data_IF_465746159702
#
_entry.id   IF_465746159702
#
_cell.length_a   1.000
_cell.length_b   1.000
_cell.length_c   1.000
_cell.angle_alpha   90.00
_cell.angle_beta   90.00
_cell.angle_gamma   90.00
#
_symmetry.space_group_name_H-M   'P 1'
#
loop_
_entity.id
_entity.type
_entity.pdbx_description
1 polymer ?
#
# COMPACT_ATOMS: atom_id res chain seq x y z
N UNK A 1 9.12 -45.85 3.98
CA UNK A 1 10.02 -45.35 4.75
C UNK A 1 8.72 -44.56 6.26
N UNK A 2 8.92 -45.31 7.43
CA UNK A 2 8.10 -45.16 8.26
C UNK A 2 7.81 -43.84 8.74
N UNK A 3 6.60 -43.73 9.51
CA UNK A 3 6.47 -42.05 9.58
C UNK A 3 7.18 -41.77 11.18
N UNK A 4 7.62 -43.10 11.67
CA UNK A 4 8.74 -42.76 13.43
C UNK A 4 9.96 -42.42 12.59
N UNK A 5 10.17 -42.96 11.57
CA UNK A 5 11.86 -42.44 11.07
C UNK A 5 11.92 -41.23 10.49
N UNK A 6 10.85 -40.67 9.66
CA UNK A 6 10.81 -39.03 9.32
C UNK A 6 10.72 -38.18 10.71
N UNK A 7 9.64 -38.58 11.25
CA UNK A 7 9.66 -37.81 12.73
C UNK A 7 10.71 -37.30 13.62
N UNK A 8 11.81 -38.33 13.49
CA UNK A 8 13.13 -38.73 14.10
C UNK A 8 14.39 -37.67 13.15
N UNK A 9 14.16 -38.11 12.12
CA UNK A 9 14.88 -37.18 11.40
C UNK A 9 14.86 -35.50 11.66
N UNK A 10 13.14 -35.25 11.73
CA UNK A 10 12.85 -34.15 11.51
C UNK A 10 13.05 -33.55 12.99
N UNK A 11 12.76 -34.00 14.01
CA UNK A 11 13.24 -33.72 15.44
C UNK A 11 14.63 -33.40 15.79
N UNK A 12 15.55 -34.41 15.26
CA UNK A 12 16.88 -34.05 14.98
C UNK A 12 17.87 -32.30 14.31
N UNK A 13 16.91 -32.77 13.13
CA UNK A 13 17.63 -31.16 12.41
C UNK A 13 16.66 -30.22 13.13
N UNK A 14 15.57 -30.23 13.64
CA UNK A 14 15.33 -28.84 14.54
C UNK A 14 15.89 -28.50 16.01
N UNK A 15 16.28 -29.98 16.65
CA UNK A 15 17.19 -29.50 17.71
C UNK A 15 18.48 -29.10 17.60
N UNK A 16 19.21 -29.56 16.35
CA UNK A 16 20.09 -28.94 15.55
C UNK A 16 20.06 -27.32 15.18
N UNK A 17 18.81 -27.29 15.04
CA UNK A 17 18.65 -25.39 14.70
C UNK A 17 18.73 -24.51 15.90
N UNK A 18 17.88 -25.62 16.92
CA UNK A 18 17.68 -24.67 18.13
C UNK A 18 19.11 -24.93 18.83
N UNK A 19 19.67 -25.74 19.06
CA UNK A 19 21.01 -25.91 19.83
C UNK A 19 21.76 -24.88 19.24
N UNK A 20 22.11 -24.55 17.84
CA UNK A 20 22.48 -22.95 17.55
C UNK A 20 21.88 -22.18 17.75
N UNK A 21 21.06 -21.64 18.27
CA UNK A 21 19.94 -20.12 18.25
C UNK A 21 19.98 -20.32 20.00
N UNK A 22 20.72 -20.84 20.86
CA UNK A 22 20.59 -20.17 22.46
C UNK A 22 22.05 -19.93 22.70
N UNK A 23 22.35 -19.09 22.32
CA UNK A 23 23.36 -17.98 23.44
C UNK A 23 22.61 -16.38 22.99
N UNK A 24 21.79 -16.08 23.81
CA UNK A 24 20.75 -14.79 24.37
C UNK A 24 21.81 -14.01 25.01
N UNK A 25 22.06 -12.86 24.91
CA UNK A 25 22.38 -11.80 25.74
C UNK A 25 22.05 -10.10 24.75
N UNK A 26 21.46 -9.37 25.46
CA UNK A 26 20.69 -7.95 24.98
C UNK A 26 22.07 -7.06 25.05
N UNK A 27 22.19 -5.96 24.52
CA UNK A 27 21.57 -5.32 23.14
C UNK A 27 22.43 -4.93 22.01
N UNK A 28 22.47 -5.54 20.93
CA UNK A 28 23.87 -4.70 19.83
C UNK A 28 22.80 -3.88 19.10
N UNK A 29 22.83 -2.39 18.83
CA UNK A 29 22.30 -1.70 17.81
C UNK A 29 22.59 -2.23 16.21
N UNK A 30 22.95 -3.97 16.07
CA UNK A 30 23.58 -3.93 14.85
C UNK A 30 22.55 -4.55 14.11
N UNK A 31 22.24 -4.18 13.63
CA UNK A 31 21.68 -4.56 11.90
C UNK A 31 22.76 -4.66 11.10
N UNK A 32 24.01 -5.22 11.56
CA UNK A 32 25.14 -5.76 10.32
C UNK A 32 25.28 -5.83 9.24
N UNK A 33 25.03 -4.64 8.04
CA UNK A 33 25.30 -5.65 6.81
C UNK A 33 26.50 -6.33 6.63
N UNK A 34 26.99 -7.45 6.58
CA UNK A 34 27.74 -8.46 6.44
C UNK A 34 28.53 -7.74 5.15
N UNK A 35 29.49 -7.07 5.63
CA UNK A 35 30.43 -6.23 4.32
C UNK A 35 31.22 -7.52 4.22
N UNK A 36 31.21 -8.17 3.12
CA UNK A 36 31.75 -8.69 1.92
C UNK A 36 31.65 -7.38 1.16
N UNK A 37 33.47 -7.00 0.97
CA UNK A 37 33.85 -6.57 0.27
C UNK A 37 33.42 -6.46 -1.34
N UNK A 38 31.98 -6.03 -1.65
CA UNK A 38 31.69 -5.31 -2.90
C UNK A 38 31.77 -4.30 -2.77
N UNK A 39 33.02 -3.74 -3.78
CA UNK A 39 32.93 -2.31 -4.09
C UNK A 39 31.41 -1.82 -4.18
N UNK A 40 31.20 -1.19 -3.29
CA UNK A 40 29.62 -0.61 -3.42
C UNK A 40 29.82 0.33 -4.59
N UNK A 41 28.93 0.16 -5.31
CA UNK A 41 29.07 0.87 -6.97
C UNK A 41 28.68 2.29 -6.68
N UNK A 42 28.15 2.89 -5.69
CA UNK A 42 28.14 4.52 -4.72
C UNK A 42 28.98 5.45 -4.12
N UNK A 43 29.69 4.48 -4.35
CA UNK A 43 30.72 4.90 -3.46
C UNK A 43 31.55 6.58 -3.76
N UNK A 44 31.00 6.81 -4.82
CA UNK A 44 31.41 8.12 -5.62
C UNK A 44 30.44 9.07 -6.04
N UNK A 45 29.03 8.36 -5.47
CA UNK A 45 28.02 9.41 -5.38
C UNK A 45 27.66 10.71 -4.21
N UNK A 46 28.42 11.82 -4.43
CA UNK A 46 27.93 13.21 -3.87
C UNK A 46 26.47 13.00 -2.73
N UNK A 47 26.47 13.00 -1.63
CA UNK A 47 25.00 12.92 -0.69
C UNK A 47 24.07 14.33 -1.25
N UNK A 48 25.18 15.44 -1.74
CA UNK A 48 24.41 16.76 -2.43
C UNK A 48 23.89 15.96 -4.13
N UNK A 49 24.10 15.30 -4.72
CA UNK A 49 23.68 14.95 -5.34
C UNK A 49 22.21 14.39 -5.52
N UNK A 50 22.26 13.18 -4.36
CA UNK A 50 20.98 12.23 -4.11
C UNK A 50 19.94 13.25 -3.39
N UNK A 51 20.32 14.35 -2.43
CA UNK A 51 19.46 15.40 -2.19
C UNK A 51 18.49 16.27 -3.18
N UNK A 52 19.77 16.55 -3.65
CA UNK A 52 19.13 17.23 -5.53
C UNK A 52 17.92 16.77 -6.17
N UNK A 53 18.18 15.13 -6.30
CA UNK A 53 17.77 14.13 -6.98
C UNK A 53 16.16 14.11 -5.95
N UNK A 54 16.20 14.27 -4.79
CA UNK A 54 15.04 13.82 -4.59
C UNK A 54 14.38 15.31 -4.83
N UNK A 55 15.19 16.49 -4.54
CA UNK A 55 14.17 17.24 -3.97
C UNK A 55 13.35 17.76 -5.61
N UNK A 56 14.39 17.82 -6.95
CA UNK A 56 13.61 17.46 -8.36
C UNK A 56 12.36 16.93 -8.44
N UNK A 57 12.65 15.33 -8.09
CA UNK A 57 11.92 14.16 -8.39
C UNK A 57 10.32 13.91 -7.92
N UNK A 58 10.83 14.84 -6.01
CA UNK A 58 9.80 14.67 -5.32
C UNK A 58 8.12 15.24 -5.51
N UNK A 59 7.36 14.25 -6.23
CA UNK A 59 5.77 14.96 -6.28
C UNK A 59 5.16 15.53 -5.09
N UNK A 60 4.16 15.78 -5.10
CA UNK A 60 3.21 15.95 -4.08
C UNK A 60 2.47 14.70 -3.31
N UNK A 61 2.13 14.71 -1.97
CA UNK A 61 1.94 13.84 -1.02
C UNK A 61 0.48 13.22 -1.77
N UNK A 62 0.60 12.16 -1.30
CA UNK A 62 -1.34 11.98 -0.98
C UNK A 62 -1.83 12.62 -0.73
N UNK A 63 -2.22 13.03 0.16
CA UNK A 63 -3.38 14.37 1.03
C UNK A 63 -3.39 15.48 0.25
N UNK A 64 -2.14 15.73 -0.69
CA UNK A 64 -1.77 17.27 -0.92
C UNK A 64 -2.99 17.16 -2.80
N UNK A 65 -2.48 16.03 -2.91
CA UNK A 65 -3.29 15.11 -4.55
C UNK A 65 -4.77 15.05 -4.11
N UNK A 66 -5.02 14.42 -3.23
CA UNK A 66 -6.39 13.68 -2.83
C UNK A 66 -7.15 15.61 -3.26
N UNK A 67 -7.04 16.11 -2.41
CA UNK A 67 -7.49 17.53 -1.95
C UNK A 67 -7.29 18.34 -3.72
N UNK A 68 -6.67 18.50 -4.28
CA UNK A 68 -6.30 19.04 -5.61
C UNK A 68 -7.18 18.46 -6.30
N UNK A 69 -7.54 16.96 -6.89
CA UNK A 69 -8.71 16.08 -7.41
C UNK A 69 -10.14 16.89 -6.92
N UNK A 70 -10.24 17.15 -5.58
CA UNK A 70 -11.36 17.64 -5.16
C UNK A 70 -12.08 18.75 -5.34
N UNK A 71 -11.17 19.95 -5.32
CA UNK A 71 -10.70 20.80 -6.28
C UNK A 71 -11.30 20.71 -7.42
N UNK A 72 -10.60 20.11 -8.42
CA UNK A 72 -10.82 20.08 -10.04
C UNK A 72 -11.78 19.22 -10.32
N UNK A 73 -12.38 18.43 -9.35
CA UNK A 73 -13.95 17.93 -9.58
C UNK A 73 -15.23 18.85 -8.69
N UNK A 74 -14.88 20.06 -8.52
CA UNK A 74 -15.83 20.92 -7.47
C UNK A 74 -16.93 19.99 -6.96
N UNK A 75 -16.35 19.06 -6.14
CA UNK A 75 -17.05 18.38 -5.06
C UNK A 75 -16.91 19.13 -3.66
N UNK A 76 -17.69 18.49 -3.36
CA UNK A 76 -17.65 19.15 -1.41
C UNK A 76 -16.97 17.74 -1.00
N UNK A 77 -16.36 18.35 0.44
CA UNK A 77 -15.15 16.92 1.14
C UNK A 77 -16.48 15.90 1.89
N UNK A 78 -17.62 16.76 2.43
CA UNK A 78 -18.73 15.92 2.66
C UNK A 78 -19.30 15.17 1.41
N UNK A 79 -19.35 15.13 0.19
CA UNK A 79 -19.57 14.25 -0.61
C UNK A 79 -19.02 13.27 -1.36
N UNK A 80 -17.23 13.38 -1.23
CA UNK A 80 -16.47 12.97 -1.45
C UNK A 80 -16.36 11.83 -0.61
N UNK A 81 -16.31 11.82 1.27
CA UNK A 81 -16.20 10.76 2.00
C UNK A 81 -17.52 10.16 2.05
N UNK A 82 -18.91 10.51 2.06
CA UNK A 82 -19.73 9.65 2.10
C UNK A 82 -19.71 9.07 0.97
N UNK A 83 -19.24 9.45 -0.39
CA UNK A 83 -19.56 8.61 -1.12
C UNK A 83 -18.22 7.47 -1.74
N UNK A 84 -16.95 7.88 -0.72
CA UNK A 84 -16.07 6.38 -1.04
C UNK A 84 -16.44 6.18 0.84
N UNK A 85 -17.55 5.63 1.42
CA UNK A 85 -18.02 5.52 2.93
C UNK A 85 -17.44 5.35 3.89
N UNK A 86 -16.42 6.57 3.95
CA UNK A 86 -15.66 6.55 4.65
C UNK A 86 -15.95 7.65 6.12
N UNK A 87 -15.52 7.48 7.44
CA UNK A 87 -15.65 8.19 8.21
C UNK A 87 -14.92 9.80 8.16
N UNK A 88 -15.90 10.44 8.57
CA UNK A 88 -14.72 11.99 8.38
C UNK A 88 -13.69 12.26 9.34
N UNK A 89 -13.55 11.14 10.12
CA UNK A 89 -12.38 11.12 11.41
C UNK A 89 -11.12 11.14 10.81
N UNK A 90 -11.40 9.96 9.37
CA UNK A 90 -10.57 9.04 8.76
C UNK A 90 -10.12 10.06 7.79
N UNK A 91 -11.11 10.98 6.76
CA UNK A 91 -10.68 11.79 5.95
C UNK A 91 -10.23 13.40 6.78
N UNK A 92 -10.49 13.11 7.77
CA UNK A 92 -9.18 14.58 8.42
C UNK A 92 -8.28 14.29 8.88
N UNK A 93 -7.86 13.21 9.09
CA UNK A 93 -6.69 12.75 9.43
C UNK A 93 -5.84 13.04 7.77
N UNK A 94 -6.43 12.07 6.76
CA UNK A 94 -5.74 12.35 5.63
C UNK A 94 -5.12 13.87 5.31
N UNK A 95 -6.23 14.82 5.73
CA UNK A 95 -5.70 16.17 5.59
C UNK A 95 -4.50 16.65 6.41
N UNK A 96 -4.70 16.22 7.93
CA UNK A 96 -3.65 17.08 8.82
C UNK A 96 -2.34 16.00 8.90
N UNK A 97 -2.09 14.94 8.64
CA UNK A 97 -0.62 13.98 8.50
C UNK A 97 -0.36 14.27 7.31
N UNK A 98 0.75 15.21 7.21
CA UNK A 98 1.35 15.31 5.90
C UNK A 98 2.25 14.19 5.31
N UNK A 99 2.72 12.96 5.60
CA UNK A 99 2.99 11.81 5.88
C UNK A 99 2.08 10.50 6.06
N UNK A 100 0.92 10.83 5.58
CA UNK A 100 -0.35 9.38 6.01
C UNK A 100 -0.23 8.50 4.83
N UNK A 101 -0.11 7.42 4.67
CA UNK A 101 -0.54 6.44 4.03
C UNK A 101 -1.39 5.95 4.35
N UNK A 102 -2.44 6.33 3.31
CA UNK A 102 -3.40 5.53 3.53
C UNK A 102 -3.57 3.84 2.83
N UNK A 103 -4.35 3.09 3.50
CA UNK A 103 -4.37 1.44 2.80
C UNK A 103 -4.64 1.68 1.22
N UNK A 104 -4.40 0.89 0.13
CA UNK A 104 -5.14 0.39 -1.06
C UNK A 104 -6.40 0.38 -0.86
N UNK A 105 -7.11 -0.02 0.00
CA UNK A 105 -8.84 -0.18 -0.30
C UNK A 105 -8.94 1.24 -0.19
N UNK A 106 -8.67 2.16 0.98
CA UNK A 106 -8.85 3.36 1.37
C UNK A 106 -8.65 4.46 0.20
N UNK A 107 -7.84 4.04 -0.86
CA UNK A 107 -7.43 5.11 -1.76
C UNK A 107 -8.56 4.31 -3.29
N UNK A 108 -9.38 3.09 -3.23
CA UNK A 108 -10.15 2.61 -3.94
C UNK A 108 -10.98 3.20 -3.84
N UNK A 109 -11.56 3.25 -2.45
CA UNK A 109 -12.70 3.80 -2.10
C UNK A 109 -12.88 5.58 -2.50
N UNK A 110 -11.51 6.23 -2.32
CA UNK A 110 -11.80 7.23 -3.22
C UNK A 110 -12.17 7.66 -4.04
N UNK A 111 -11.11 6.70 -4.85
CA UNK A 111 -11.19 6.86 -6.15
C UNK A 111 -12.32 6.53 -6.76
N UNK A 112 -13.42 6.05 -6.30
CA UNK A 112 -14.83 6.00 -6.74
C UNK A 112 -15.65 7.28 -6.12
N UNK A 113 -15.38 8.00 -5.05
CA UNK A 113 -15.86 8.59 -4.03
C UNK A 113 -15.70 10.06 -4.69
N UNK A 114 -14.58 10.19 -5.59
CA UNK A 114 -14.56 11.57 -6.52
C UNK A 114 -14.11 11.39 -8.00
N UNK A 115 -15.36 9.84 -8.44
CA UNK A 115 -15.29 9.45 -9.95
C UNK A 115 -13.89 10.02 -10.50
N UNK A 116 -12.81 9.31 -10.42
CA UNK A 116 -12.09 9.35 -10.98
C UNK A 116 -11.64 8.26 -12.31
N UNK A 117 -11.12 9.29 -13.52
CA UNK A 117 -10.97 7.70 -14.83
C UNK A 117 -9.69 7.20 -14.24
N UNK A 118 -9.28 6.78 -15.41
CA UNK A 118 -8.47 5.42 -15.40
C UNK A 118 -6.67 6.28 -14.90
N UNK A 119 -6.74 7.39 -15.37
CA UNK A 119 -5.30 8.08 -15.69
C UNK A 119 -5.64 8.62 -14.30
N UNK A 120 -6.53 9.62 -14.13
CA UNK A 120 -6.57 10.48 -12.73
C UNK A 120 -6.82 9.26 -11.58
N UNK A 121 -7.32 7.86 -11.80
CA UNK A 121 -6.83 6.76 -10.41
C UNK A 121 -5.50 5.87 -10.32
N UNK A 122 -4.81 6.32 -11.38
CA UNK A 122 -3.48 5.61 -11.38
C UNK A 122 -2.20 6.85 -10.81
N UNK A 123 -2.70 8.14 -11.23
CA UNK A 123 -2.35 8.97 -10.69
C UNK A 123 -2.32 9.04 -8.64
N UNK A 124 -3.48 9.17 -8.52
CA UNK A 124 -3.97 9.12 -7.20
C UNK A 124 -3.18 7.83 -6.37
N UNK A 125 -3.01 6.22 -7.28
CA UNK A 125 -2.66 5.48 -6.46
C UNK A 125 -1.19 5.18 -6.70
N UNK A 126 -0.29 6.07 -7.29
CA UNK A 126 0.81 6.90 -7.33
C UNK A 126 1.29 6.86 -6.14
N UNK A 127 0.53 8.43 -5.97
CA UNK A 127 0.95 8.91 -4.64
C UNK A 127 1.07 8.40 -3.27
N UNK A 128 0.46 7.05 -3.35
CA UNK A 128 0.07 6.49 -2.08
C UNK A 128 1.37 5.46 -2.51
N UNK A 129 1.86 5.24 -3.09
CA UNK A 129 2.76 4.23 -3.14
C UNK A 129 2.12 2.66 -3.65
N UNK A 130 1.07 3.08 -4.10
CA UNK A 130 0.42 1.46 -5.34
C UNK A 130 0.50 1.84 -6.75
N UNK A 131 0.18 0.70 -7.71
CA UNK A 131 0.11 0.73 -8.87
C UNK A 131 -1.35 -0.03 -8.98
N UNK A 132 -1.53 -0.14 -10.06
CA UNK A 132 -3.03 -1.09 -10.94
C UNK A 132 -1.91 -2.40 -11.31
N UNK A 133 -2.36 -3.69 -10.39
CA UNK A 133 -2.35 -4.88 -11.19
C UNK A 133 -2.70 -5.66 -12.01
N UNK A 134 -2.57 -5.92 -13.06
CA UNK A 134 -3.13 -6.96 -13.74
C UNK A 134 -3.18 -8.31 -13.30
N UNK A 135 -2.76 -8.63 -11.97
CA UNK A 135 -2.72 -10.00 -11.37
C UNK A 135 -3.73 -10.01 -10.64
N UNK A 136 -4.16 -9.00 -10.32
CA UNK A 136 -5.44 -8.90 -8.73
C UNK A 136 -6.63 -8.74 -9.09
N UNK A 137 -7.28 -9.46 -8.68
CA UNK A 137 -8.80 -9.39 -9.43
C UNK A 137 -9.61 -8.02 -8.90
N UNK A 138 -9.13 -7.65 -8.10
CA UNK A 138 -9.67 -6.94 -7.12
C UNK A 138 -9.52 -4.84 -7.92
N UNK A 139 -8.06 -5.32 -8.63
CA UNK A 139 -7.59 -3.91 -9.08
C UNK A 139 -8.10 -4.22 -10.65
N UNK A 140 -8.60 -5.77 -11.29
CA UNK A 140 -9.21 -4.98 -12.53
C UNK A 140 -10.72 -5.18 -12.85
N UNK A 141 -11.51 -5.46 -11.58
CA UNK A 141 -12.42 -5.39 -10.83
C UNK A 141 -12.77 -3.77 -11.02
N UNK A 142 -12.00 -2.93 -10.25
CA UNK A 142 -11.80 -1.36 -9.56
C UNK A 142 -11.70 -0.92 -11.17
N UNK A 143 -10.52 -1.22 -12.32
CA UNK A 143 -10.57 -0.89 -13.50
C UNK A 143 -11.76 -0.94 -14.92
N UNK A 144 -12.53 -2.13 -14.17
CA UNK A 144 -13.75 -2.69 -14.86
C UNK A 144 -14.76 -1.33 -14.57
N UNK A 145 -14.49 -1.13 -13.40
CA UNK A 145 -15.99 -0.21 -12.51
C UNK A 145 -16.00 1.04 -13.00
N UNK A 146 -14.30 1.67 -13.24
CA UNK A 146 -13.55 2.99 -13.74
C UNK A 146 -14.01 3.47 -15.38
N UNK A 147 -13.82 2.01 -15.90
CA UNK A 147 -13.96 2.35 -17.39
C UNK A 147 -15.27 2.67 -18.15
N UNK A 148 -16.24 1.43 -17.37
CA UNK A 148 -17.65 1.99 -17.63
C UNK A 148 -18.51 3.44 -17.04
N UNK A 149 -17.47 3.96 -15.99
CA UNK A 149 -17.97 4.85 -15.34
C UNK A 149 -19.25 4.81 -14.45
N UNK A 150 -18.62 3.46 -13.69
CA UNK A 150 -19.84 2.82 -12.71
C UNK A 150 -19.39 3.18 -11.47
N UNK A 151 -19.64 4.63 -10.60
CA UNK A 151 -18.96 5.21 -9.39
C UNK A 151 -19.84 4.97 -8.40
N UNK A 152 -20.59 3.78 -8.22
CA UNK A 152 -21.55 2.91 -7.36
C UNK A 152 -20.90 2.11 -6.62
N UNK A 153 -20.05 2.77 -5.00
CA UNK A 153 -19.58 1.82 -3.93
C UNK A 153 -20.63 0.67 -3.88
N UNK A 154 -21.84 0.45 -3.57
CA UNK A 154 -22.98 -0.78 -3.17
C UNK A 154 -22.01 -1.34 -4.63
N UNK A 155 -22.69 -0.96 -5.46
CA UNK A 155 -22.28 -2.29 -6.81
C UNK A 155 -20.90 -2.61 -6.99
N UNK A 156 -19.90 -1.47 -6.54
CA UNK A 156 -18.73 -2.02 -6.61
C UNK A 156 -18.70 -3.48 -5.75
N UNK A 157 -18.70 -2.99 -4.45
CA UNK A 157 -18.60 -4.68 -3.01
C UNK A 157 -19.31 -5.35 -3.59
N UNK A 158 -21.12 -4.98 -4.10
CA UNK A 158 -21.33 -6.70 -4.30
C UNK A 158 -20.59 -7.21 -5.54
N UNK A 159 -20.44 -6.75 -6.53
CA UNK A 159 -19.11 -7.53 -7.14
C UNK A 159 -17.49 -7.96 -6.91
N UNK A 160 -17.26 -6.94 -5.74
CA UNK A 160 -16.36 -8.02 -4.99
C UNK A 160 -16.43 -9.34 -4.26
N UNK A 161 -17.61 -9.23 -3.76
CA UNK A 161 -18.49 -10.45 -2.94
C UNK A 161 -18.23 -11.23 -3.69
N UNK A 162 -18.92 -10.99 -4.92
CA UNK A 162 -19.19 -12.31 -5.66
C UNK A 162 -17.95 -12.95 -6.78
N UNK A 163 -16.53 -12.35 -6.33
CA UNK A 163 -15.42 -12.98 -6.58
C UNK A 163 -14.93 -13.27 -5.44
N UNK A 164 -15.79 -13.42 -4.06
CA UNK A 164 -14.97 -13.86 -2.70
C UNK A 164 -13.73 -12.56 -2.30
N UNK A 165 -14.03 -11.57 -2.51
CA UNK A 165 -12.95 -10.69 -2.51
C UNK A 165 -13.83 -9.98 -1.11
N UNK A 166 -13.00 -8.95 0.32
CA UNK A 166 -13.45 -8.58 0.72
C UNK A 166 -13.69 -6.69 0.23
N UNK A 167 -14.83 -6.54 0.75
CA UNK A 167 -15.34 -4.92 -0.01
C UNK A 167 -14.30 -4.08 0.58
N UNK A 168 -14.40 -2.59 -0.24
CA UNK A 168 -14.14 -1.79 -0.02
C UNK A 168 -15.19 -0.49 0.86
N UNK A 169 -14.52 0.47 1.55
CA UNK A 169 -14.94 1.56 1.90
C UNK A 169 -16.32 1.24 2.64
N UNK A 170 -15.91 1.00 4.30
CA UNK A 170 -16.92 0.36 5.35
C UNK A 170 -17.05 1.76 6.26
N UNK A 171 -18.50 2.09 6.47
CA UNK A 171 -18.34 2.85 7.56
C UNK A 171 -18.77 1.53 9.22
N UNK A 172 -17.89 1.83 9.69
CA UNK A 172 -18.44 1.21 11.06
C UNK A 172 -19.10 1.59 11.95
#
# INVERSE_FOLDING_TARGET
>A
MDQVTFLNQLKKHVQAQLDSNKQESQPDSNICYHATILPAPWRDVKYSDLTAYIQHEKKPAFGELLFWFVDQKELDEVSVYKGARMDRRLFSRIRSAADYQPSKRTVFSLIIGLQLDEYEAATLLESAGFSFSYSLEMDLILRFFIKEKIYNMDLLNQALMEFDLEPVGCIR
#
